data_IF_679586111560
#
_entry.id   IF_679586111560
#
_cell.length_a   1.000
_cell.length_b   1.000
_cell.length_c   1.000
_cell.angle_alpha   90.00
_cell.angle_beta   90.00
_cell.angle_gamma   90.00
#
_symmetry.space_group_name_H-M   'P 1'
#
loop_
_entity.id
_entity.type
_entity.pdbx_description
1 polymer ?
#
# COMPACT_ATOMS: atom_id res chain seq x y z
N UNK A 1 -26.00 -28.75 4.76
CA UNK A 1 -26.65 -26.80 4.05
C UNK A 1 -27.38 -27.57 3.44
N UNK A 2 -29.12 -26.85 3.28
CA UNK A 2 -29.48 -26.79 1.87
C UNK A 2 -29.17 -26.85 0.88
N UNK A 3 -29.52 -27.57 -0.39
CA UNK A 3 -28.87 -27.66 -1.82
C UNK A 3 -29.63 -26.22 -2.26
N UNK A 4 -30.32 -25.49 -1.66
CA UNK A 4 -30.87 -24.20 -2.27
C UNK A 4 -30.12 -22.93 -2.12
N UNK A 5 -28.81 -23.18 -0.63
CA UNK A 5 -28.06 -21.84 -0.63
C UNK A 5 -26.92 -22.61 -1.59
N UNK A 6 -26.75 -23.18 -2.39
CA UNK A 6 -25.58 -23.87 -2.97
C UNK A 6 -25.66 -23.21 -4.63
N UNK A 7 -27.27 -23.58 -4.69
CA UNK A 7 -27.64 -22.94 -5.91
C UNK A 7 -27.87 -21.75 -6.42
N UNK A 8 -28.37 -21.03 -5.04
CA UNK A 8 -28.19 -19.54 -5.27
C UNK A 8 -26.57 -18.90 -5.42
N UNK A 9 -25.66 -19.62 -4.69
CA UNK A 9 -24.32 -19.23 -5.17
C UNK A 9 -23.71 -19.38 -6.31
N UNK A 10 -24.00 -20.70 -6.85
CA UNK A 10 -23.72 -21.05 -8.50
C UNK A 10 -24.07 -19.81 -9.09
N UNK A 11 -25.36 -19.72 -9.13
CA UNK A 11 -26.30 -19.06 -10.47
C UNK A 11 -26.03 -17.22 -9.76
N UNK A 12 -25.43 -16.99 -8.98
CA UNK A 12 -25.29 -15.95 -8.45
C UNK A 12 -23.40 -15.59 -9.66
N UNK A 13 -22.63 -16.93 -9.14
CA UNK A 13 -21.09 -16.74 -9.54
C UNK A 13 -21.38 -16.74 -11.12
N UNK A 14 -22.44 -17.62 -11.56
CA UNK A 14 -22.22 -17.38 -13.08
C UNK A 14 -22.92 -16.08 -13.72
N UNK A 15 -23.97 -15.50 -13.25
CA UNK A 15 -24.48 -14.09 -13.73
C UNK A 15 -23.52 -13.19 -13.50
N UNK A 16 -22.79 -13.17 -12.70
CA UNK A 16 -21.76 -11.77 -12.84
C UNK A 16 -20.53 -12.09 -13.00
N UNK A 17 -20.03 -13.25 -12.79
CA UNK A 17 -18.60 -13.76 -13.05
C UNK A 17 -18.99 -14.39 -14.69
N UNK A 18 -19.32 -15.04 -14.84
CA UNK A 18 -19.57 -16.36 -15.97
C UNK A 18 -18.73 -17.57 -15.39
N UNK A 19 -18.51 -17.51 -14.13
CA UNK A 19 -18.19 -18.79 -13.95
C UNK A 19 -18.71 -19.66 -13.57
N UNK A 20 -18.57 -21.19 -13.86
CA UNK A 20 -19.79 -22.39 -14.10
C UNK A 20 -19.35 -22.67 -12.32
N UNK A 21 -18.02 -22.61 -11.81
CA UNK A 21 -17.37 -23.66 -10.10
C UNK A 21 -16.43 -22.51 -9.81
N UNK A 22 -16.91 -22.72 -8.81
CA UNK A 22 -15.49 -22.23 -7.26
C UNK A 22 -14.19 -22.42 -7.33
N UNK A 23 -13.37 -21.79 -7.42
CA UNK A 23 -11.38 -22.20 -7.13
C UNK A 23 -12.06 -23.18 -5.93
N UNK A 24 -10.82 -24.10 -5.76
CA UNK A 24 -10.77 -24.46 -4.41
C UNK A 24 -11.05 -23.82 -3.26
N UNK A 25 -11.57 -24.23 -2.37
CA UNK A 25 -11.94 -23.20 -1.03
C UNK A 25 -12.96 -22.09 -0.80
N UNK A 26 -13.00 -21.65 -2.36
CA UNK A 26 -13.85 -20.32 -2.28
C UNK A 26 -15.04 -20.88 -1.58
N UNK A 27 -15.98 -21.57 -1.60
CA UNK A 27 -17.30 -22.01 -1.18
C UNK A 27 -17.50 -22.13 -0.02
N UNK A 28 -16.23 -23.16 0.64
CA UNK A 28 -16.30 -23.26 1.82
C UNK A 28 -16.19 -21.76 2.81
N UNK A 29 -14.79 -20.88 2.48
CA UNK A 29 -14.88 -19.49 2.88
C UNK A 29 -16.12 -18.74 2.61
N UNK A 30 -16.60 -18.93 1.56
CA UNK A 30 -17.88 -18.12 1.60
C UNK A 30 -19.26 -18.27 2.51
N UNK A 31 -19.57 -19.98 2.22
CA UNK A 31 -20.03 -20.27 3.29
C UNK A 31 -19.94 -19.78 4.80
N UNK A 32 -18.53 -20.12 5.16
CA UNK A 32 -18.25 -19.43 6.59
C UNK A 32 -18.86 -18.04 6.94
N UNK A 33 -18.76 -17.22 6.46
CA UNK A 33 -19.68 -15.90 5.77
C UNK A 33 -20.87 -15.82 6.30
N UNK A 34 -21.47 -16.48 5.41
CA UNK A 34 -23.21 -16.76 5.03
C UNK A 34 -23.69 -18.03 6.41
N UNK A 35 -23.18 -17.85 7.36
CA UNK A 35 -22.97 -18.80 8.47
C UNK A 35 -22.54 -18.07 9.84
N UNK A 36 -22.08 -16.78 9.42
CA UNK A 36 -22.21 -15.27 10.41
C UNK A 36 -20.55 -16.20 11.45
N UNK A 37 -20.12 -16.83 10.67
CA UNK A 37 -18.28 -17.01 11.44
C UNK A 37 -17.51 -16.10 11.15
N UNK A 38 -16.74 -15.68 12.19
CA UNK A 38 -15.05 -15.75 12.09
C UNK A 38 -14.46 -15.89 10.81
N UNK A 39 -13.96 -15.47 10.13
CA UNK A 39 -13.36 -16.71 8.86
C UNK A 39 -11.76 -15.87 8.70
N UNK A 40 -10.58 -16.42 8.57
CA UNK A 40 -9.29 -16.20 8.37
C UNK A 40 -8.75 -16.89 6.94
N UNK A 41 -8.92 -16.44 6.18
CA UNK A 41 -8.14 -17.18 4.57
C UNK A 41 -6.92 -16.91 4.15
N UNK A 42 -6.61 -17.39 3.81
CA UNK A 42 -5.19 -17.94 3.31
C UNK A 42 -4.98 -18.15 1.93
N UNK A 43 -5.53 -17.31 0.94
CA UNK A 43 -4.99 -17.33 -0.20
C UNK A 43 -4.02 -17.16 -1.40
N UNK A 44 -3.27 -17.61 -1.97
CA UNK A 44 -2.20 -17.46 -2.75
C UNK A 44 -3.37 -15.47 -3.88
N UNK A 45 -1.99 -15.39 -4.31
CA UNK A 45 -2.20 -14.55 -4.95
C UNK A 45 -2.67 -14.72 -6.53
N UNK A 46 -3.73 -14.20 -7.14
CA UNK A 46 -4.41 -14.76 -7.92
C UNK A 46 -5.90 -16.14 -7.48
N UNK A 47 -5.72 -16.12 -6.15
CA UNK A 47 -6.15 -17.10 -5.98
C UNK A 47 -7.60 -17.13 -5.71
N UNK A 48 -8.28 -15.60 -6.04
CA UNK A 48 -9.75 -15.11 -6.33
C UNK A 48 -10.25 -14.70 -4.80
N UNK A 49 -9.13 -14.36 -3.83
CA UNK A 49 -9.39 -13.60 -2.80
C UNK A 49 -10.71 -12.18 -3.07
N UNK A 50 -11.00 -11.38 -3.81
CA UNK A 50 -11.59 -10.57 -3.75
C UNK A 50 -13.50 -11.43 -3.73
N UNK A 51 -13.79 -12.70 -4.63
CA UNK A 51 -14.81 -12.93 -5.18
C UNK A 51 -15.39 -13.94 -3.22
N UNK A 52 -14.74 -14.05 -2.42
CA UNK A 52 -14.96 -14.41 -1.18
C UNK A 52 -15.72 -13.81 -0.56
N UNK A 53 -15.35 -11.97 -0.65
CA UNK A 53 -16.35 -11.14 0.07
C UNK A 53 -17.41 -10.74 -0.65
N UNK A 54 -17.07 -10.23 -2.05
CA UNK A 54 -18.30 -10.18 -3.25
C UNK A 54 -18.92 -10.52 -3.44
N UNK A 55 -19.16 -12.15 -3.21
CA UNK A 55 -20.23 -13.06 -3.64
C UNK A 55 -21.12 -13.04 -2.68
N UNK A 56 -20.92 -13.15 -1.20
CA UNK A 56 -21.64 -12.83 -0.09
C UNK A 56 -21.88 -11.86 0.23
N UNK A 57 -21.71 -10.74 -0.37
CA UNK A 57 -22.11 -9.19 -0.27
C UNK A 57 -23.36 -9.08 -1.07
N UNK A 58 -23.45 -9.71 -2.37
CA UNK A 58 -24.87 -10.05 -3.03
C UNK A 58 -25.86 -10.55 -2.63
N UNK A 59 -25.45 -11.89 -1.63
CA UNK A 59 -26.92 -12.47 -1.44
C UNK A 59 -26.92 -11.84 0.35
N UNK A 60 -26.53 -11.42 1.27
CA UNK A 60 -26.79 -11.09 2.21
C UNK A 60 -27.71 -9.89 2.25
N UNK A 61 -28.32 -10.01 2.83
CA UNK A 61 -29.02 -8.27 3.10
C UNK A 61 -28.20 -7.23 3.61
N UNK A 62 -27.79 -5.94 3.18
CA UNK A 62 -26.92 -4.52 3.84
C UNK A 62 -25.49 -4.76 3.19
N UNK A 63 -25.04 -3.91 3.91
CA UNK A 63 -23.53 -3.20 3.04
C UNK A 63 -22.41 -4.38 3.55
N UNK A 64 -21.76 -4.64 2.48
CA UNK A 64 -20.16 -5.35 3.00
C UNK A 64 -19.44 -4.28 2.98
N UNK A 65 -18.44 -3.62 4.22
CA UNK A 65 -17.28 -3.27 4.82
C UNK A 65 -16.21 -3.66 4.25
N UNK A 66 -15.38 -2.88 3.25
CA UNK A 66 -14.13 -3.55 2.71
C UNK A 66 -13.00 -2.70 3.07
N UNK A 67 -12.69 -3.52 4.06
CA UNK A 67 -11.41 -2.51 4.14
C UNK A 67 -9.73 -2.58 3.64
N UNK A 68 -9.68 -1.91 2.85
CA UNK A 68 -8.23 -1.83 2.20
C UNK A 68 -7.38 -0.90 2.15
N UNK A 69 -5.64 -1.51 2.25
CA UNK A 69 -4.93 -0.19 2.68
C UNK A 69 -4.94 0.47 1.30
N UNK A 70 -5.27 0.52 0.15
CA UNK A 70 -4.78 1.16 -0.93
C UNK A 70 -6.26 1.68 -2.29
N UNK A 71 -5.73 2.93 -1.74
CA UNK A 71 -6.96 4.01 -2.73
C UNK A 71 -6.68 2.83 -4.55
N UNK A 72 -5.72 2.87 -4.85
CA UNK A 72 -5.56 2.03 -6.54
C UNK A 72 -6.74 1.20 -6.31
N UNK A 73 -5.93 -0.06 -5.62
CA UNK A 73 -7.22 -0.78 -6.04
C UNK A 73 -8.40 -0.83 -5.00
N UNK A 74 -8.97 -0.02 -4.72
CA UNK A 74 -9.90 0.47 -4.42
C UNK A 74 -10.78 0.75 -5.28
N UNK A 75 -10.20 1.72 -5.99
CA UNK A 75 -10.63 1.91 -7.28
C UNK A 75 -11.15 0.96 -8.24
N UNK A 76 -9.88 0.22 -8.63
CA UNK A 76 -9.83 -0.70 -10.04
C UNK A 76 -10.99 -1.88 -9.36
N UNK A 77 -11.25 -2.16 -7.74
CA UNK A 77 -12.21 -3.47 -7.49
C UNK A 77 -13.63 -2.71 -7.80
N UNK A 78 -13.62 -1.26 -7.35
CA UNK A 78 -15.24 -0.77 -7.90
C UNK A 78 -15.58 -0.42 -8.97
N UNK A 79 -14.84 0.19 -9.92
CA UNK A 79 -14.74 0.34 -11.12
C UNK A 79 -14.84 -1.21 -11.44
N UNK A 80 -14.58 -2.14 -11.65
CA UNK A 80 -14.99 -3.91 -12.50
C UNK A 80 -16.03 -4.10 -11.50
N UNK A 81 -16.54 -3.87 -10.85
CA UNK A 81 -18.26 -4.13 -10.04
C UNK A 81 -19.16 -3.67 -10.64
N UNK A 82 -19.00 -2.08 -11.12
CA UNK A 82 -19.45 -1.47 -11.22
C UNK A 82 -20.29 -1.96 -12.65
N UNK A 83 -18.42 -2.43 -13.59
CA UNK A 83 -18.81 -2.91 -15.11
C UNK A 83 -19.49 -4.49 -14.91
N UNK A 84 -19.24 -5.03 -13.55
CA UNK A 84 -20.88 -5.78 -13.92
C UNK A 84 -21.77 -6.15 -13.46
N UNK A 85 -22.41 -4.78 -13.22
CA UNK A 85 -23.70 -3.75 -12.73
C UNK A 85 -23.70 -3.95 -11.12
N UNK A 86 -22.24 -4.16 -10.43
CA UNK A 86 -22.75 -4.16 -9.02
C UNK A 86 -22.44 -3.21 -8.27
N UNK A 87 -23.40 -2.13 -7.57
CA UNK A 87 -23.24 -1.03 -6.63
C UNK A 87 -22.21 -1.07 -5.37
N UNK A 88 -21.00 -0.63 -5.96
CA UNK A 88 -20.12 -0.46 -5.43
C UNK A 88 -19.47 0.61 -4.96
N UNK A 89 -18.91 1.52 -3.67
CA UNK A 89 -18.06 2.44 -3.43
C UNK A 89 -16.82 2.91 -2.98
N UNK A 90 -16.23 3.82 -2.85
CA UNK A 90 -14.88 3.62 -1.96
C UNK A 90 -15.25 5.15 -1.69
N UNK A 91 -14.69 4.91 -0.18
CA UNK A 91 -14.37 6.65 0.50
C UNK A 91 -13.25 7.08 0.69
N UNK A 92 -12.76 8.14 0.15
CA UNK A 92 -11.00 8.38 -0.24
C UNK A 92 -11.34 9.61 0.61
N UNK A 93 -9.94 10.62 0.80
CA UNK A 93 -9.71 12.14 0.83
C UNK A 93 -9.83 12.49 -0.55
N UNK A 94 -10.05 11.90 -1.95
CA UNK A 94 -9.67 12.66 -3.19
C UNK A 94 -11.20 13.45 -3.51
N UNK A 95 -12.32 12.73 -2.89
CA UNK A 95 -13.51 12.97 -2.74
C UNK A 95 -14.15 14.17 -2.14
N UNK A 96 -14.80 15.40 -2.42
CA UNK A 96 -15.17 16.22 -2.17
C UNK A 96 -16.41 15.77 -0.98
N UNK A 97 -16.90 17.05 -0.02
CA UNK A 97 -17.48 16.75 0.49
C UNK A 97 -18.88 15.97 0.43
N UNK A 98 -19.66 16.80 -0.75
CA UNK A 98 -20.90 16.35 -1.33
C UNK A 98 -20.78 14.91 -2.39
N UNK A 99 -20.01 14.86 -2.89
CA UNK A 99 -19.66 13.40 -3.44
C UNK A 99 -19.52 12.35 -2.01
N UNK A 100 -18.87 12.50 -1.13
CA UNK A 100 -19.11 11.53 0.68
C UNK A 100 -20.40 11.52 0.93
N UNK A 101 -20.72 12.97 0.92
CA UNK A 101 -22.42 12.67 1.51
C UNK A 101 -23.35 11.58 0.48
N UNK A 102 -23.23 11.47 -0.35
CA UNK A 102 -23.96 11.12 -1.70
C UNK A 102 -23.66 9.82 -1.16
N UNK A 103 -22.61 9.47 -1.45
CA UNK A 103 -21.96 7.55 -0.49
C UNK A 103 -22.52 7.59 0.16
N UNK A 104 -23.09 7.87 1.30
CA UNK A 104 -23.02 7.96 2.82
C UNK A 104 -25.27 7.93 2.89
N UNK A 105 -25.42 8.58 1.80
CA UNK A 105 -26.84 8.26 1.25
C UNK A 105 -27.07 6.80 0.87
N UNK A 106 -26.56 6.83 0.00
CA UNK A 106 -26.65 5.47 -1.02
C UNK A 106 -25.61 4.52 0.45
N UNK A 107 -25.49 4.47 0.88
CA UNK A 107 -25.25 3.24 2.01
C UNK A 107 -26.42 3.25 2.81
N UNK A 108 -27.07 4.26 3.02
CA UNK A 108 -27.78 4.47 4.02
C UNK A 108 -29.05 3.80 3.80
N UNK A 109 -29.65 4.20 2.73
CA UNK A 109 -30.33 3.79 2.04
C UNK A 109 -30.38 2.22 1.50
N UNK A 110 -29.54 1.54 1.61
CA UNK A 110 -28.73 0.01 1.16
C UNK A 110 -28.78 0.13 -0.16
N UNK A 111 -28.78 0.91 -0.82
CA UNK A 111 -28.10 1.08 -2.33
C UNK A 111 -26.74 0.24 -2.53
N UNK A 112 -25.83 0.58 -1.55
CA UNK A 112 -24.49 -0.01 -1.92
C UNK A 112 -24.57 -1.40 -1.66
N UNK A 113 -23.99 -2.48 -2.07
CA UNK A 113 -23.20 -4.04 -1.85
C UNK A 113 -21.92 -3.64 -1.14
N UNK A 114 -21.27 -3.02 -1.65
CA UNK A 114 -20.03 -3.18 -1.31
C UNK A 114 -19.60 -1.57 -0.62
N UNK A 115 -19.14 -1.39 0.28
CA UNK A 115 -18.40 0.02 0.79
C UNK A 115 -16.66 -0.47 1.10
N UNK A 116 -15.99 0.35 0.08
CA UNK A 116 -14.48 0.25 0.17
C UNK A 116 -14.22 1.31 0.85
N UNK A 117 -13.26 1.32 2.60
CA UNK A 117 -12.26 2.15 2.82
C UNK A 117 -11.08 2.11 3.20
N UNK A 118 -10.15 3.14 3.69
CA UNK A 118 -9.07 2.71 4.07
C UNK A 118 -8.98 2.81 5.89
N UNK A 119 -7.98 1.87 5.84
CA UNK A 119 -8.26 1.70 7.61
C UNK A 119 -7.97 3.00 8.64
N UNK A 120 -7.62 4.14 8.05
CA UNK A 120 -7.00 5.68 8.59
C UNK A 120 -8.68 5.99 8.75
N UNK A 121 -9.21 5.59 7.95
CA UNK A 121 -11.21 6.09 7.98
C UNK A 121 -11.46 5.82 8.84
N UNK A 122 -11.23 4.46 9.58
CA UNK A 122 -12.25 3.88 10.95
C UNK A 122 -11.63 5.19 12.51
N UNK A 123 -10.87 6.03 12.29
CA UNK A 123 -10.68 7.09 13.46
C UNK A 123 -11.56 8.15 13.31
N UNK A 124 -11.68 8.40 12.00
CA UNK A 124 -12.55 9.62 11.61
C UNK A 124 -14.41 9.39 12.47
N UNK A 125 -14.92 10.73 13.60
CA UNK A 125 -15.44 10.53 14.01
C UNK A 125 -17.08 10.83 13.44
N UNK A 126 -16.96 11.13 12.22
CA UNK A 126 -18.32 11.47 11.28
C UNK A 126 -18.42 9.94 10.51
N UNK A 127 -17.30 9.33 10.52
CA UNK A 127 -17.32 7.95 9.51
C UNK A 127 -18.10 6.84 10.76
N UNK A 128 -17.62 7.30 11.79
CA UNK A 128 -18.23 6.30 12.61
C UNK A 128 -19.81 6.36 13.02
N UNK A 129 -19.68 7.35 13.20
CA UNK A 129 -21.27 8.19 13.31
C UNK A 129 -22.33 7.76 11.95
N UNK A 130 -21.80 7.96 11.04
CA UNK A 130 -22.55 7.38 9.49
C UNK A 130 -22.32 5.78 10.00
N UNK A 131 -21.87 4.77 9.87
CA UNK A 131 -21.56 3.77 10.12
C UNK A 131 -22.72 2.93 10.52
N UNK A 132 -22.97 3.52 11.84
CA UNK A 132 -23.96 2.94 13.04
C UNK A 132 -25.48 3.43 12.13
N UNK A 133 -25.83 3.84 11.32
CA UNK A 133 -26.57 4.47 10.44
C UNK A 133 -27.18 3.71 9.22
N UNK A 134 -26.17 2.73 8.73
CA UNK A 134 -25.46 1.97 7.74
C UNK A 134 -26.13 0.40 8.18
N UNK A 135 -27.00 -0.36 7.38
CA UNK A 135 -27.36 -1.74 7.88
C UNK A 135 -25.78 -2.72 6.80
N UNK A 136 -25.15 -2.71 7.95
CA UNK A 136 -23.65 -3.46 7.67
C UNK A 136 -24.08 -5.48 7.66
N UNK A 137 -23.81 -5.82 6.44
CA UNK A 137 -23.50 -7.21 6.24
C UNK A 137 -22.64 -8.38 6.93
N UNK A 138 -21.36 -7.78 7.02
CA UNK A 138 -20.26 -8.18 7.42
C UNK A 138 -18.86 -6.91 7.07
N UNK A 139 -18.01 -7.27 7.94
CA UNK A 139 -16.70 -6.83 7.44
C UNK A 139 -15.56 -7.91 6.87
N UNK A 140 -14.87 -7.15 5.35
CA UNK A 140 -14.14 -7.76 4.64
C UNK A 140 -12.52 -7.06 5.02
N UNK A 141 -11.71 -7.94 5.52
CA UNK A 141 -10.04 -7.17 6.03
C UNK A 141 -9.56 -7.69 4.91
N UNK A 142 -9.50 -6.30 3.80
CA UNK A 142 -8.15 -7.28 2.63
C UNK A 142 -6.70 -6.84 3.29
N UNK A 143 -5.83 -7.35 2.74
CA UNK A 143 -4.19 -7.53 2.61
C UNK A 143 -3.86 -7.55 4.34
N UNK A 144 -4.60 -8.67 5.10
CA UNK A 144 -4.63 -8.12 6.62
C UNK A 144 -3.26 -8.85 7.50
N UNK A 145 -2.61 -9.14 6.64
CA UNK A 145 -1.36 -9.05 7.44
C UNK A 145 -0.29 -7.78 7.78
N UNK A 146 -1.06 -6.74 7.11
CA UNK A 146 -0.58 -5.42 7.53
C UNK A 146 -1.04 -5.10 9.12
N UNK A 147 -1.41 -5.81 9.85
CA UNK A 147 -1.87 -5.96 11.42
C UNK A 147 -1.09 -5.77 12.13
N UNK A 148 0.04 -6.98 11.45
CA UNK A 148 1.46 -7.62 12.36
C UNK A 148 2.48 -6.54 11.87
N UNK A 149 3.40 -6.34 12.76
CA UNK A 149 4.62 -5.98 12.81
C UNK A 149 5.77 -6.89 12.17
N UNK A 150 4.98 -7.83 12.56
CA UNK A 150 5.77 -9.38 12.23
C UNK A 150 5.30 -9.85 10.39
N UNK A 151 4.85 -8.91 10.00
CA UNK A 151 3.88 -8.78 8.44
C UNK A 151 4.65 -8.03 7.57
N UNK A 152 4.73 -8.07 6.09
CA UNK A 152 4.87 -7.30 5.18
C UNK A 152 3.78 -5.78 5.33
N UNK A 153 4.37 -5.09 4.88
CA UNK A 153 3.75 -3.73 5.18
C UNK A 153 2.86 -3.05 5.89
N UNK A 154 3.63 -3.57 7.54
CA UNK A 154 2.98 -3.44 8.92
C UNK A 154 2.05 -1.81 8.41
N UNK A 155 0.77 -1.58 9.17
CA UNK A 155 0.18 -0.27 9.01
C UNK A 155 -0.61 -0.27 10.68
N UNK A 156 -0.26 0.69 11.26
CA UNK A 156 -0.87 0.81 12.79
C UNK A 156 -2.31 1.17 12.51
N UNK A 157 -3.07 1.45 11.29
CA UNK A 157 -4.11 2.03 11.42
C UNK A 157 -5.27 0.81 11.24
N UNK A 158 -4.46 -0.17 11.08
CA UNK A 158 -5.36 -1.90 11.10
C UNK A 158 -5.47 -2.50 12.20
N UNK A 159 -5.07 -2.21 13.63
CA UNK A 159 -4.95 -1.81 14.88
C UNK A 159 -6.67 -1.66 15.64
N UNK A 160 -6.96 -0.42 14.23
CA UNK A 160 -8.44 -0.13 14.98
C UNK A 160 -9.67 -0.71 14.60
N UNK A 161 -9.15 -1.80 13.24
CA UNK A 161 -10.44 -2.41 13.40
C UNK A 161 -11.44 -3.41 14.45
N UNK A 162 -10.56 -3.34 15.03
CA UNK A 162 -11.20 -4.46 16.34
C UNK A 162 -11.82 -3.24 17.27
N UNK A 163 -11.64 -2.22 17.20
CA UNK A 163 -12.17 -0.85 18.27
C UNK A 163 -13.81 -1.19 16.94
N UNK A 164 -13.50 -0.79 16.08
CA UNK A 164 -14.27 -0.19 15.41
C UNK A 164 -15.37 -1.24 14.85
N UNK A 165 -15.08 -2.58 15.00
CA UNK A 165 -15.72 -3.65 14.89
C UNK A 165 -17.36 -4.03 16.35
N UNK A 166 -15.99 -3.50 17.58
CA UNK A 166 -17.08 -3.77 18.59
C UNK A 166 -18.26 -2.42 18.91
N UNK A 167 -17.61 -1.22 18.25
CA UNK A 167 -18.58 -0.27 18.15
C UNK A 167 -20.21 -0.38 17.31
N UNK A 168 -19.77 -1.36 16.28
CA UNK A 168 -20.68 -1.21 14.93
C UNK A 168 -21.67 -2.74 15.54
N UNK A 169 -21.71 -3.15 16.06
CA UNK A 169 -21.94 -4.66 17.05
C UNK A 169 -22.03 -5.87 16.50
N UNK A 170 -20.33 -5.84 16.41
CA UNK A 170 -19.77 -7.36 16.28
C UNK A 170 -19.66 -8.07 15.22
N UNK A 171 -20.11 -7.42 13.83
CA UNK A 171 -20.36 -8.02 12.71
C UNK A 171 -19.10 -9.22 12.42
N UNK A 172 -19.70 -10.11 11.92
CA UNK A 172 -18.71 -10.90 11.02
C UNK A 172 -17.69 -10.70 10.65
N UNK A 173 -16.67 -11.51 10.71
CA UNK A 173 -15.32 -10.59 9.87
C UNK A 173 -14.70 -11.77 8.89
N UNK A 174 -14.20 -11.26 7.85
CA UNK A 174 -13.65 -11.89 6.74
C UNK A 174 -12.16 -11.22 6.51
N UNK A 175 -11.25 -12.16 7.03
CA UNK A 175 -10.07 -11.47 6.88
C UNK A 175 -9.34 -11.96 5.69
N UNK A 176 -8.43 -11.57 5.07
CA UNK A 176 -8.03 -11.93 3.69
C UNK A 176 -6.45 -11.63 3.61
N UNK A 177 -5.16 -12.68 3.26
CA UNK A 177 -4.22 -12.10 3.20
C UNK A 177 -3.84 -13.17 2.16
N UNK A 178 -2.92 -13.33 1.30
CA UNK A 178 -1.86 -13.92 0.61
C UNK A 178 -1.07 -14.79 1.04
N UNK A 179 0.07 -13.98 2.07
CA UNK A 179 0.91 -14.27 3.12
C UNK A 179 0.73 -13.68 4.09
N UNK A 180 1.18 -15.17 4.97
CA UNK A 180 0.77 -14.63 6.69
C UNK A 180 1.94 -16.21 7.20
N UNK A 181 3.07 -15.68 7.89
CA UNK A 181 3.53 -16.46 8.31
C UNK A 181 2.63 -17.00 9.81
N UNK A 182 3.40 -18.34 10.53
CA UNK A 182 2.09 -18.44 12.06
C UNK A 182 2.41 -17.63 13.16
N UNK A 183 3.08 -17.00 13.17
CA UNK A 183 3.14 -15.52 14.06
C UNK A 183 1.95 -14.41 13.67
N UNK A 184 2.43 -14.09 12.45
CA UNK A 184 1.18 -12.83 12.29
C UNK A 184 -0.16 -13.80 11.33
N UNK A 185 -0.34 -15.19 11.61
CA UNK A 185 -1.97 -15.37 11.61
C UNK A 185 -2.05 -15.25 13.63
N UNK A 186 -1.21 -15.32 14.55
CA UNK A 186 -1.18 -15.43 15.23
C UNK A 186 -2.09 -13.61 15.94
N UNK A 187 -1.72 -12.90 15.43
CA UNK A 187 -1.31 -11.09 15.47
C UNK A 187 -3.40 -10.79 14.60
N UNK A 188 -3.00 -11.42 13.92
CA UNK A 188 -3.91 -11.17 12.72
C UNK A 188 -5.70 -11.50 13.84
N UNK A 189 -5.60 -12.63 14.42
CA UNK A 189 -6.24 -13.75 15.32
C UNK A 189 -6.94 -12.80 16.49
N UNK A 190 -5.78 -12.01 16.97
CA UNK A 190 -5.65 -11.37 18.31
C UNK A 190 -5.96 -9.82 18.20
N UNK A 191 -5.29 -9.81 17.01
CA UNK A 191 -5.92 -7.85 16.98
C UNK A 191 -6.87 -7.53 16.66
N UNK A 192 -7.79 -8.39 15.37
CA UNK A 192 -8.90 -8.19 15.20
C UNK A 192 -10.34 -8.58 15.88
N UNK A 193 -9.35 -9.58 16.52
CA UNK A 193 -10.16 -10.20 18.34
C UNK A 193 -11.04 -11.09 17.52
N UNK A 194 -10.24 -11.75 16.73
CA UNK A 194 -11.21 -13.19 16.10
C UNK A 194 -11.43 -14.07 17.08
N UNK A 195 -12.14 -14.29 18.05
CA UNK A 195 -12.03 -15.14 19.46
C UNK A 195 -12.59 -17.02 19.00
N UNK A 196 -13.17 -16.87 17.94
CA UNK A 196 -13.98 -18.44 17.06
C UNK A 196 -13.90 -18.47 15.54
N UNK A 197 -12.18 -18.30 15.36
CA UNK A 197 -12.44 -18.23 13.72
C UNK A 197 -12.19 -19.49 13.11
N UNK A 198 -12.50 -19.45 11.81
CA UNK A 198 -12.38 -20.65 10.71
C UNK A 198 -11.37 -19.90 9.75
N UNK A 199 -10.30 -21.29 10.18
CA UNK A 199 -9.33 -20.55 9.22
C UNK A 199 -8.72 -21.82 7.91
N UNK A 200 -8.95 -20.98 6.61
CA UNK A 200 -9.22 -21.64 5.99
C UNK A 200 -7.51 -21.43 4.85
N UNK A 201 -6.64 -21.99 4.86
CA UNK A 201 -5.61 -21.94 4.36
C UNK A 201 -4.88 -22.85 2.67
N UNK A 202 -4.71 -22.38 1.75
CA UNK A 202 -4.33 -23.16 0.78
C UNK A 202 -2.56 -23.11 0.83
N UNK A 203 -2.10 -23.87 -0.21
CA UNK A 203 -0.53 -24.47 -0.37
C UNK A 203 -0.29 -23.32 -0.98
N UNK A 204 0.86 -22.80 -0.82
CA UNK A 204 0.96 -21.64 -1.30
C UNK A 204 2.40 -22.02 -2.61
N UNK A 205 1.92 -23.13 -2.88
CA UNK A 205 2.44 -23.50 -4.09
C UNK A 205 1.69 -23.69 -5.41
N UNK A 206 2.12 -22.88 -6.25
CA UNK A 206 1.85 -22.35 -7.37
C UNK A 206 2.30 -23.41 -9.03
N UNK A 207 2.01 -24.40 -9.43
CA UNK A 207 1.57 -25.66 -9.72
C UNK A 207 2.38 -25.15 -11.29
N UNK A 208 1.76 -23.74 -11.70
CA UNK A 208 2.03 -23.79 -13.25
C UNK A 208 3.14 -22.37 -13.10
N UNK A 209 3.83 -22.20 -11.93
CA UNK A 209 4.87 -21.15 -12.08
C UNK A 209 6.04 -22.24 -11.89
N UNK A 210 6.69 -21.75 -12.65
CA UNK A 210 8.63 -22.47 -12.52
C UNK A 210 9.25 -21.59 -11.96
N UNK A 211 10.05 -21.58 -10.95
CA UNK A 211 11.09 -20.79 -10.26
C UNK A 211 12.22 -21.32 -10.46
N UNK A 212 13.17 -20.46 -11.26
CA UNK A 212 14.72 -20.13 -11.80
C UNK A 212 15.38 -19.52 -10.87
N UNK A 213 16.63 -19.34 -10.92
CA UNK A 213 17.82 -18.62 -10.16
C UNK A 213 18.65 -19.03 -10.98
N UNK A 214 19.57 -17.78 -10.92
CA UNK A 214 20.91 -17.84 -11.97
C UNK A 214 21.67 -16.91 -11.63
N UNK A 215 23.02 -16.95 -10.84
CA UNK A 215 24.00 -16.27 -11.00
C UNK A 215 24.68 -15.45 -12.52
N UNK A 216 24.52 -14.68 -12.60
CA UNK A 216 24.76 -13.99 -13.47
C UNK A 216 25.72 -12.40 -13.36
N UNK A 217 26.69 -12.36 -14.12
CA UNK A 217 27.22 -11.19 -13.75
C UNK A 217 26.82 -9.84 -15.52
N UNK A 218 26.81 -10.83 -16.19
CA UNK A 218 25.72 -9.31 -17.28
C UNK A 218 24.74 -9.79 -17.62
N UNK A 219 24.13 -9.16 -16.52
CA UNK A 219 22.24 -9.41 -16.57
C UNK A 219 21.70 -8.59 -17.81
N UNK A 220 22.62 -6.99 -18.25
CA UNK A 220 22.07 -6.41 -19.49
C UNK A 220 21.71 -7.46 -20.52
N UNK A 221 23.10 -8.45 -20.73
CA UNK A 221 22.93 -8.99 -21.79
C UNK A 221 21.88 -9.95 -21.52
N UNK A 222 22.23 -10.69 -21.03
CA UNK A 222 21.01 -11.80 -20.41
C UNK A 222 19.55 -10.99 -20.58
N UNK A 223 19.25 -10.15 -20.25
CA UNK A 223 17.78 -9.55 -20.42
C UNK A 223 17.72 -9.19 -21.61
N UNK A 224 18.44 -8.84 -22.76
CA UNK A 224 18.41 -8.48 -24.25
C UNK A 224 18.12 -9.49 -24.52
N UNK A 225 19.00 -10.76 -24.13
CA UNK A 225 18.78 -12.23 -25.19
C UNK A 225 17.47 -12.70 -24.82
N UNK A 226 17.09 -12.80 -23.68
CA UNK A 226 15.97 -13.00 -22.96
C UNK A 226 14.59 -12.55 -24.06
N UNK A 227 14.74 -11.21 -24.19
CA UNK A 227 13.38 -10.29 -24.57
C UNK A 227 13.41 -10.48 -25.86
N UNK A 228 14.72 -10.98 -26.64
CA UNK A 228 14.42 -10.55 -28.23
C UNK A 228 14.00 -11.69 -28.78
N UNK A 229 14.06 -13.31 -27.58
CA UNK A 229 13.70 -13.95 -28.37
C UNK A 229 12.23 -14.41 -27.81
N UNK A 230 11.67 -13.70 -26.05
CA UNK A 230 10.20 -14.00 -26.16
C UNK A 230 9.29 -12.97 -25.97
N UNK A 231 8.70 -12.71 -27.18
CA UNK A 231 7.80 -11.48 -27.37
C UNK A 231 6.53 -11.87 -26.65
N UNK A 232 6.60 -11.95 -25.07
CA UNK A 232 5.43 -12.55 -24.40
C UNK A 232 5.13 -11.20 -23.52
N UNK A 233 4.00 -10.93 -22.54
CA UNK A 233 3.92 -10.60 -21.62
C UNK A 233 4.90 -10.46 -19.85
N UNK A 234 4.92 -9.76 -19.78
CA UNK A 234 6.06 -9.70 -18.56
C UNK A 234 5.95 -8.68 -17.31
N UNK A 235 7.11 -9.02 -16.31
CA UNK A 235 7.36 -7.93 -15.34
C UNK A 235 8.84 -8.38 -14.94
N UNK A 236 9.98 -6.97 -14.99
CA UNK A 236 10.83 -7.19 -14.50
C UNK A 236 11.37 -6.62 -12.80
N UNK A 237 11.30 -6.96 -12.11
CA UNK A 237 11.49 -6.01 -10.72
C UNK A 237 12.75 -5.56 -10.93
N UNK A 238 12.84 -4.73 -10.55
CA UNK A 238 14.45 -3.74 -10.25
C UNK A 238 14.41 -2.87 -9.26
N UNK A 239 15.66 -3.13 -8.28
CA UNK A 239 15.71 -2.27 -6.84
C UNK A 239 15.27 -1.00 -6.48
N UNK A 240 15.77 -0.09 -7.80
CA UNK A 240 16.35 1.21 -7.42
C UNK A 240 14.72 2.24 -9.27
N UNK A 241 14.50 2.97 -8.87
CA UNK A 241 14.25 4.05 -9.68
C UNK A 241 15.11 4.20 -11.43
N UNK A 242 16.48 4.34 -11.10
CA UNK A 242 17.33 4.50 -12.14
C UNK A 242 17.50 3.29 -12.72
N UNK A 243 17.74 2.24 -12.19
CA UNK A 243 17.95 0.73 -12.80
C UNK A 243 16.62 0.32 -13.41
N UNK A 244 15.33 0.93 -13.16
CA UNK A 244 14.44 0.69 -14.22
C UNK A 244 14.81 1.74 -15.45
N UNK A 245 14.55 3.03 -14.96
CA UNK A 245 14.89 3.80 -16.21
C UNK A 245 16.12 3.43 -17.40
N UNK A 246 17.38 3.06 -16.50
CA UNK A 246 18.39 2.66 -17.32
C UNK A 246 18.43 1.15 -18.35
N UNK A 247 18.13 0.51 -17.32
CA UNK A 247 17.69 -1.08 -18.34
C UNK A 247 16.99 -1.06 -19.31
N UNK A 248 15.37 -0.15 -19.06
CA UNK A 248 14.46 0.52 -19.86
C UNK A 248 15.06 0.87 -21.40
N UNK A 249 15.98 2.08 -20.86
CA UNK A 249 16.70 3.09 -22.06
C UNK A 249 18.09 1.80 -23.04
N UNK A 250 18.37 1.15 -22.38
CA UNK A 250 19.49 -0.11 -22.85
C UNK A 250 18.81 -0.88 -24.31
N UNK A 251 17.67 -1.34 -23.19
CA UNK A 251 16.96 -2.05 -24.33
C UNK A 251 16.21 -1.67 -25.39
N UNK A 252 15.48 -0.31 -25.55
CA UNK A 252 15.01 0.53 -26.45
C UNK A 252 16.18 1.00 -27.25
N UNK A 253 17.26 1.02 -27.08
CA UNK A 253 18.73 1.46 -27.60
C UNK A 253 18.99 0.00 -28.73
N UNK A 254 18.56 -1.34 -28.35
CA UNK A 254 18.82 -2.46 -28.57
C UNK A 254 17.76 -2.60 -30.03
N UNK A 255 16.57 -2.17 -30.16
CA UNK A 255 15.65 -2.41 -30.71
C UNK A 255 14.80 -2.86 -29.86
N UNK A 256 14.40 -3.31 -29.22
CA UNK A 256 13.04 -4.00 -28.19
C UNK A 256 12.14 -2.43 -27.56
N UNK A 257 11.48 -1.72 -28.21
CA UNK A 257 10.24 -1.08 -28.26
C UNK A 257 9.12 -1.46 -27.30
N UNK A 258 8.39 -2.57 -27.08
CA UNK A 258 7.57 -3.30 -26.07
C UNK A 258 7.77 -2.94 -25.06
N UNK A 259 9.03 -2.14 -24.31
CA UNK A 259 9.31 -2.35 -22.96
C UNK A 259 8.98 -1.03 -22.27
N UNK A 260 8.37 -0.67 -21.17
CA UNK A 260 8.53 0.20 -20.71
C UNK A 260 8.96 0.08 -18.72
N UNK A 261 9.23 1.55 -18.11
CA UNK A 261 9.28 1.79 -16.80
C UNK A 261 8.45 2.29 -16.01
N UNK A 262 8.22 1.15 -15.01
CA UNK A 262 7.26 1.85 -13.94
C UNK A 262 7.90 2.25 -12.21
N UNK A 263 7.58 3.24 -11.88
CA UNK A 263 8.26 3.49 -10.39
C UNK A 263 7.36 4.31 -9.35
N UNK A 264 7.48 4.80 -8.31
CA UNK A 264 6.74 5.81 -7.76
C UNK A 264 6.83 7.10 -7.89
N UNK A 265 8.30 7.68 -8.60
CA UNK A 265 8.34 8.82 -8.68
C UNK A 265 7.96 9.20 -10.21
N UNK A 266 6.86 8.23 -10.95
CA UNK A 266 5.94 9.11 -12.10
C UNK A 266 4.65 9.98 -11.45
N UNK A 267 4.18 10.66 -12.23
CA UNK A 267 2.82 11.05 -11.91
C UNK A 267 2.12 10.41 -11.89
N UNK A 268 0.70 10.54 -11.70
CA UNK A 268 -0.80 9.47 -11.40
C UNK A 268 -0.87 9.41 -12.74
N UNK A 269 -1.07 10.42 -13.88
CA UNK A 269 -1.06 10.23 -15.17
C UNK A 269 0.36 9.31 -15.97
N UNK A 270 1.17 9.50 -15.94
CA UNK A 270 2.30 8.88 -16.31
C UNK A 270 1.99 7.24 -15.99
N UNK A 271 1.69 6.91 -14.55
CA UNK A 271 1.55 5.89 -14.24
C UNK A 271 0.60 5.21 -14.73
N UNK A 272 -0.82 5.46 -15.02
CA UNK A 272 -2.05 4.91 -15.47
C UNK A 272 -1.50 4.69 -17.03
N UNK A 273 -1.21 5.94 -17.78
CA UNK A 273 -0.86 5.27 -18.89
C UNK A 273 -0.12 4.31 -19.08
N UNK A 274 1.19 4.06 -19.01
CA UNK A 274 1.89 2.87 -18.86
C UNK A 274 1.19 1.52 -18.36
N UNK A 275 0.42 1.86 -17.00
CA UNK A 275 -0.04 0.31 -16.94
C UNK A 275 -1.11 -0.19 -17.49
N UNK A 276 -1.85 0.94 -18.39
CA UNK A 276 -2.78 1.02 -19.50
C UNK A 276 -2.37 0.22 -20.69
N UNK A 277 -0.77 0.39 -20.84
CA UNK A 277 -0.43 0.38 -22.40
C UNK A 277 0.14 -1.32 -22.19
N UNK A 278 0.48 -1.44 -20.43
CA UNK A 278 0.86 -2.74 -20.56
C UNK A 278 -0.43 -3.82 -20.16
N UNK A 279 -1.53 -3.63 -19.62
CA UNK A 279 -2.63 -4.77 -19.44
C UNK A 279 -3.26 -4.61 -21.17
N UNK A 280 -3.41 -3.63 -21.79
CA UNK A 280 -3.87 -4.12 -23.75
C UNK A 280 -3.16 -4.94 -24.29
N UNK A 281 -1.71 -4.66 -23.98
CA UNK A 281 -0.84 -5.62 -24.58
C UNK A 281 -0.49 -6.82 -24.63
N UNK A 282 -0.41 -8.13 -24.99
CA UNK A 282 0.40 -9.11 -24.89
C UNK A 282 1.45 -9.62 -25.01
N UNK A 283 2.25 -9.02 -25.66
CA UNK A 283 4.07 -9.12 -26.16
C UNK A 283 4.82 -7.70 -25.42
N UNK A 284 4.00 -6.96 -23.67
CA UNK A 284 4.41 -5.89 -23.15
C UNK A 284 5.40 -6.16 -22.20
N UNK A 285 6.83 -5.62 -21.97
CA UNK A 285 6.68 -5.99 -20.45
C UNK A 285 7.62 -4.25 -19.71
N UNK A 286 6.81 -4.66 -18.56
CA UNK A 286 7.23 -3.48 -17.66
C UNK A 286 7.80 -4.18 -16.79
N UNK A 287 9.18 -2.88 -16.47
CA UNK A 287 10.35 -2.83 -15.72
C UNK A 287 9.96 -2.27 -14.77
N UNK A 288 9.91 -2.44 -13.43
CA UNK A 288 9.61 -1.86 -12.11
C UNK A 288 10.55 -1.80 -10.86
N UNK A 289 10.02 -1.49 -10.52
CA UNK A 289 10.33 -1.00 -8.22
C UNK A 289 9.03 -2.10 -7.96
N UNK A 290 9.04 -2.24 -6.79
CA UNK A 290 8.18 -3.39 -6.17
C UNK A 290 6.58 -1.94 -6.22
N UNK A 291 6.95 -0.55 -6.74
CA UNK A 291 5.70 0.59 -7.01
C UNK A 291 4.45 -0.24 -7.47
N UNK A 292 5.39 -1.25 -8.43
CA UNK A 292 3.73 -2.11 -9.53
C UNK A 292 3.91 -2.97 -9.15
N UNK A 293 2.63 -3.27 -8.10
CA UNK A 293 2.28 -4.42 -6.99
C UNK A 293 1.20 -4.56 -6.81
N UNK A 294 0.50 -3.84 -5.52
CA UNK A 294 -0.62 -4.35 -5.24
C UNK A 294 -1.63 -4.11 -6.25
N UNK A 295 -3.13 -4.56 -6.60
CA UNK A 295 -4.06 -4.44 -7.10
C UNK A 295 -4.16 -4.73 -8.96
N UNK A 296 -2.76 -4.95 -9.51
CA UNK A 296 -2.72 -5.65 -10.97
C UNK A 296 -2.83 -6.72 -11.31
N UNK A 297 -4.48 -6.69 -12.01
CA UNK A 297 -4.84 -7.78 -12.40
C UNK A 297 -4.99 -8.01 -13.79
N UNK A 298 -4.26 -8.57 -14.34
CA UNK A 298 -3.89 -9.34 -15.40
C UNK A 298 -3.17 -10.72 -15.46
N UNK A 299 -4.09 -11.40 -16.41
CA UNK A 299 -4.15 -13.01 -16.72
C UNK A 299 -3.16 -13.40 -17.03
N UNK A 300 -2.75 -12.93 -18.03
CA UNK A 300 -1.39 -13.57 -19.01
C UNK A 300 -0.49 -12.66 -18.95
N UNK A 301 0.14 -12.88 -17.93
CA UNK A 301 1.74 -12.37 -17.56
C UNK A 301 2.54 -14.01 -17.45
N UNK A 302 3.21 -14.06 -18.35
CA UNK A 302 3.54 -15.18 -18.74
C UNK A 302 5.40 -15.46 -18.06
N UNK A 303 6.14 -14.07 -18.09
CA UNK A 303 7.29 -14.32 -16.79
C UNK A 303 6.60 -13.44 -15.65
N UNK A 304 7.68 -13.53 -14.55
CA UNK A 304 8.40 -12.36 -13.89
C UNK A 304 10.05 -12.66 -13.68
N UNK A 305 10.28 -11.62 -13.47
CA UNK A 305 11.83 -11.73 -13.32
C UNK A 305 12.19 -10.73 -12.39
N UNK A 306 13.09 -11.46 -11.40
CA UNK A 306 13.76 -10.35 -10.40
C UNK A 306 14.98 -10.32 -11.15
N UNK A 307 15.63 -8.83 -11.43
CA UNK A 307 16.81 -8.47 -11.61
C UNK A 307 17.83 -8.53 -10.60
N UNK A 308 16.99 -7.87 -9.65
CA UNK A 308 18.25 -7.98 -8.04
C UNK A 308 16.95 -8.37 -7.34
N UNK A 309 17.46 -9.30 -6.07
CA UNK A 309 17.03 -9.90 -5.67
C UNK A 309 15.55 -8.90 -4.44
N UNK A 310 14.27 -9.33 -4.18
CA UNK A 310 13.46 -8.88 -3.19
C UNK A 310 14.21 -8.84 -2.10
N UNK A 311 13.38 -8.02 -1.57
CA UNK A 311 13.32 -7.51 0.20
C UNK A 311 12.88 -8.45 0.85
N UNK A 312 12.44 -9.45 0.83
CA UNK A 312 11.59 -10.50 1.98
C UNK A 312 11.59 -11.76 0.53
N UNK A 313 11.41 -12.27 1.33
CA UNK A 313 10.66 -13.93 0.57
C UNK A 313 8.98 -13.89 0.56
N UNK A 314 8.03 -12.96 0.64
CA UNK A 314 7.05 -12.81 1.04
C UNK A 314 6.73 -11.91 0.26
N UNK A 315 7.74 -10.79 -0.46
CA UNK A 315 7.26 -9.73 -1.70
C UNK A 315 7.65 -10.86 -2.80
N UNK A 316 8.65 -11.66 -2.95
CA UNK A 316 9.29 -12.26 -4.29
C UNK A 316 8.15 -13.67 -4.30
N UNK A 317 7.43 -13.83 -3.58
CA UNK A 317 6.34 -14.73 -3.37
C UNK A 317 5.06 -13.98 -4.07
N UNK A 318 5.01 -12.81 -3.30
CA UNK A 318 3.83 -11.76 -3.80
C UNK A 318 3.80 -11.77 -5.24
N UNK A 319 5.26 -10.85 -5.48
CA UNK A 319 5.89 -10.53 -6.95
C UNK A 319 5.62 -11.58 -8.24
N UNK A 320 6.10 -13.00 -7.98
CA UNK A 320 5.96 -14.07 -8.88
C UNK A 320 4.61 -14.53 -9.16
N UNK A 321 3.65 -14.74 -8.19
CA UNK A 321 2.41 -14.66 -7.98
C UNK A 321 1.73 -14.08 -9.11
N UNK A 322 2.25 -12.91 -9.46
CA UNK A 322 1.61 -12.18 -10.88
C UNK A 322 1.51 -13.06 -12.07
N UNK A 323 2.53 -14.04 -12.13
CA UNK A 323 2.59 -14.38 -13.46
C UNK A 323 1.65 -15.74 -13.48
N UNK A 324 1.27 -15.90 -14.67
CA UNK A 324 0.08 -17.40 -14.60
C UNK A 324 -1.13 -17.34 -14.04
N UNK A 325 -2.11 -15.83 -13.94
CA UNK A 325 -3.57 -15.95 -13.45
C UNK A 325 -4.25 -16.99 -13.87
N UNK A 326 -4.19 -17.04 -15.83
CA UNK A 326 -5.16 -17.68 -15.79
C UNK A 326 -4.83 -19.31 -15.70
N UNK A 327 -4.17 -19.57 -15.18
CA UNK A 327 -3.86 -21.33 -14.99
C UNK A 327 -2.62 -21.69 -16.03
N UNK A 328 -2.19 -21.03 -17.05
CA UNK A 328 -1.21 -20.97 -17.66
C UNK A 328 0.12 -21.11 -17.34
N UNK A 329 1.27 -22.03 -18.22
CA UNK A 329 2.74 -22.07 -17.86
C UNK A 329 3.31 -20.57 -17.43
N UNK A 330 3.45 -20.45 -16.69
CA UNK A 330 4.74 -19.01 -16.75
C UNK A 330 5.77 -19.45 -15.58
N UNK A 331 6.42 -18.72 -15.49
CA UNK A 331 7.88 -18.91 -15.29
C UNK A 331 8.60 -17.57 -14.39
N UNK A 332 9.09 -17.75 -13.32
CA UNK A 332 9.35 -16.73 -12.13
C UNK A 332 11.53 -16.98 -12.32
N UNK A 333 12.23 -15.51 -12.98
CA UNK A 333 13.69 -15.99 -12.69
C UNK A 333 13.89 -15.00 -11.88
N UNK A 334 15.05 -15.58 -10.80
CA UNK A 334 16.01 -14.84 -10.24
C UNK A 334 17.25 -14.66 -10.23
N UNK A 335 17.48 -13.23 -10.84
CA UNK A 335 19.06 -12.97 -11.42
C UNK A 335 19.93 -12.76 -10.01
N UNK A 336 21.30 -12.88 -9.73
CA UNK A 336 21.40 -13.05 -8.37
C UNK A 336 23.54 -12.45 -8.99
N UNK A 337 24.33 -11.51 -8.11
CA UNK A 337 25.51 -12.19 -8.23
C UNK A 337 26.13 -11.87 -6.83
N UNK A 338 27.11 -12.27 -6.51
CA UNK A 338 27.67 -12.30 -5.53
C UNK A 338 28.13 -10.97 -5.03
N UNK A 339 28.25 -9.36 -5.66
CA UNK A 339 28.77 -8.50 -5.47
C UNK A 339 27.42 -7.86 -5.08
N UNK A 340 25.92 -7.92 -5.61
CA UNK A 340 24.89 -7.67 -5.23
C UNK A 340 24.42 -8.01 -4.01
N UNK A 341 24.71 -9.39 -3.74
CA UNK A 341 24.56 -9.90 -2.17
C UNK A 341 25.25 -9.49 -1.36
N UNK A 342 26.59 -8.65 -1.36
CA UNK A 342 27.35 -8.54 0.01
C UNK A 342 27.06 -7.16 -0.24
N UNK A 343 26.61 -6.10 -1.61
CA UNK A 343 25.99 -4.62 -1.61
C UNK A 343 24.85 -4.74 -0.34
N UNK A 344 23.88 -5.86 -0.70
CA UNK A 344 22.79 -5.44 0.38
C UNK A 344 22.85 -6.12 1.85
N UNK A 345 23.61 -6.86 1.87
CA UNK A 345 24.27 -7.33 3.48
C UNK A 345 24.68 -6.26 4.03
N UNK A 346 25.32 -4.87 3.47
CA UNK A 346 26.27 -3.98 3.45
C UNK A 346 24.88 -3.19 3.95
N UNK A 347 24.01 -2.69 3.13
CA UNK A 347 22.66 -1.76 3.49
C UNK A 347 21.92 -1.95 4.43
N UNK A 348 21.97 -3.38 4.62
CA UNK A 348 21.29 -4.16 6.00
C UNK A 348 22.00 -3.80 7.17
N UNK A 349 23.03 -3.78 6.98
CA UNK A 349 24.14 -3.85 7.77
C UNK A 349 23.99 -2.12 8.73
N UNK A 350 24.13 -1.78 7.79
CA UNK A 350 24.23 0.12 8.09
C UNK A 350 23.04 0.52 8.20
N UNK A 351 21.67 0.24 8.21
CA UNK A 351 20.40 0.66 9.06
C UNK A 351 20.05 -0.09 10.09
N UNK A 352 20.47 -1.53 10.92
CA UNK A 352 20.02 -1.92 11.80
C UNK A 352 21.25 -1.39 12.96
N UNK A 353 20.20 -1.13 13.64
CA UNK A 353 21.66 -0.58 14.92
C UNK A 353 21.66 -1.52 15.84
N UNK A 354 23.28 -1.81 16.54
CA UNK A 354 23.01 -2.71 17.82
C UNK A 354 22.60 -2.08 19.20
N UNK A 355 22.94 -2.63 19.65
CA UNK A 355 21.98 -2.88 21.28
C UNK A 355 22.60 -1.53 22.22
N UNK A 356 24.08 -1.22 22.30
CA UNK A 356 24.12 -0.44 22.08
C UNK A 356 24.43 1.24 21.39
N UNK A 357 24.07 1.32 20.33
CA UNK A 357 23.63 2.20 19.68
C UNK A 357 22.22 3.04 20.02
N UNK A 358 21.46 1.60 20.12
CA UNK A 358 19.92 1.50 20.15
C UNK A 358 19.64 2.50 21.69
N UNK A 359 20.40 2.01 22.96
CA UNK A 359 20.13 2.65 24.03
C UNK A 359 20.59 4.00 24.22
N UNK A 360 22.17 4.51 23.67
CA UNK A 360 22.75 5.69 23.09
C UNK A 360 21.56 6.73 22.66
N UNK A 361 21.03 6.30 21.54
CA UNK A 361 20.01 6.83 21.10
C UNK A 361 18.96 7.80 22.01
N UNK A 362 18.16 6.37 22.54
CA UNK A 362 17.17 6.71 23.43
C UNK A 362 17.55 7.60 24.71
N UNK A 363 18.97 7.06 25.25
CA UNK A 363 19.47 7.75 26.53
C UNK A 363 19.85 9.27 25.67
N UNK A 364 19.67 9.90 24.90
CA UNK A 364 20.14 11.12 24.20
C UNK A 364 18.96 11.59 23.92
N UNK A 365 17.83 11.12 23.67
CA UNK A 365 16.82 11.59 23.31
C UNK A 365 15.77 11.75 24.88
N UNK A 366 16.20 11.32 25.97
CA UNK A 366 15.72 11.58 27.21
C UNK A 366 16.19 12.53 27.74
N UNK A 367 17.46 12.64 27.83
CA UNK A 367 18.33 13.81 28.00
C UNK A 367 18.11 15.14 27.49
N UNK A 368 17.75 15.20 26.38
CA UNK A 368 17.31 16.54 25.62
C UNK A 368 16.17 17.52 25.87
N UNK A 369 15.20 15.98 26.66
CA UNK A 369 13.77 16.44 26.55
C UNK A 369 13.63 16.38 27.81
N UNK A 370 14.52 15.91 29.01
CA UNK A 370 14.23 15.91 30.30
C UNK A 370 13.42 14.70 30.96
N UNK A 371 13.49 13.80 30.24
CA UNK A 371 12.50 12.48 30.28
C UNK A 371 13.17 12.10 31.45
N UNK A 372 12.48 11.67 32.44
CA UNK A 372 13.11 11.12 33.69
C UNK A 372 12.88 9.29 33.59
N UNK A 373 13.30 8.70 33.70
CA UNK A 373 13.03 6.87 33.70
C UNK A 373 11.75 6.61 34.07
N UNK A 374 10.72 6.07 33.22
CA UNK A 374 9.37 5.80 33.82
C UNK A 374 8.55 7.17 33.61
N UNK A 375 8.84 8.12 33.32
CA UNK A 375 8.05 8.80 33.54
C UNK A 375 7.13 9.08 31.72
N UNK A 376 6.26 8.91 31.78
CA UNK A 376 5.26 9.16 30.04
C UNK A 376 4.76 10.81 29.85
N UNK A 377 5.61 11.23 29.11
CA UNK A 377 5.56 12.76 28.89
C UNK A 377 4.54 12.75 27.89
N UNK A 378 3.24 13.32 28.19
CA UNK A 378 2.19 13.46 26.91
C UNK A 378 2.53 15.40 25.99
N UNK A 379 3.75 15.20 26.23
CA UNK A 379 4.71 16.62 25.29
C UNK A 379 4.57 16.40 23.98
N UNK A 380 4.74 17.21 22.94
CA UNK A 380 4.77 17.25 21.50
C UNK A 380 6.56 17.94 21.55
N UNK A 381 7.17 17.18 21.47
CA UNK A 381 9.06 17.48 21.11
C UNK A 381 9.14 17.46 19.97
N UNK A 382 9.76 18.33 19.40
CA UNK A 382 10.38 18.62 18.09
C UNK A 382 11.83 18.01 18.12
N UNK A 383 12.12 16.93 17.72
CA UNK A 383 13.28 16.32 17.26
C UNK A 383 14.13 16.58 16.32
N UNK A 384 15.48 17.32 16.40
CA UNK A 384 16.75 17.90 15.18
C UNK A 384 17.69 16.34 14.63
N UNK A 385 16.97 16.06 13.95
CA UNK A 385 17.87 14.61 13.70
C UNK A 385 19.28 14.97 13.53
N UNK A 386 19.84 15.62 12.98
CA UNK A 386 20.91 16.62 12.81
C UNK A 386 21.92 16.31 14.27
N UNK A 387 21.66 16.99 15.31
CA UNK A 387 21.79 16.74 16.38
C UNK A 387 21.88 15.52 17.20
N UNK A 388 20.99 14.77 17.44
CA UNK A 388 20.94 13.46 17.61
C UNK A 388 22.40 12.66 16.73
N UNK A 389 22.50 12.88 14.92
CA UNK A 389 23.71 12.52 14.79
C UNK A 389 25.13 12.92 15.59
N UNK A 390 25.46 14.07 15.47
CA UNK A 390 26.61 14.66 15.71
C UNK A 390 26.65 14.67 17.39
N UNK A 391 25.96 14.62 17.86
CA UNK A 391 26.04 13.88 19.79
C UNK A 391 26.25 12.23 19.59
N UNK A 392 25.40 11.57 18.81
CA UNK A 392 25.40 10.18 18.93
C UNK A 392 26.34 9.33 18.34
N UNK A 393 26.85 10.23 17.21
CA UNK A 393 27.77 9.58 15.62
C UNK A 393 27.22 8.16 15.26
N UNK A 394 25.99 8.52 15.30
CA UNK A 394 25.30 7.10 14.33
C UNK A 394 24.63 7.39 13.36
N UNK A 395 24.64 7.01 12.13
CA UNK A 395 24.26 7.03 11.00
C UNK A 395 22.43 7.43 11.26
N UNK A 396 22.28 8.64 10.00
CA UNK A 396 20.69 8.77 10.13
C UNK A 396 19.77 7.31 10.06
N UNK A 397 20.26 6.83 9.08
CA UNK A 397 19.08 5.38 8.90
C UNK A 397 19.46 4.48 9.90
N UNK A 398 20.33 4.62 10.73
CA UNK A 398 20.44 3.66 12.14
C UNK A 398 19.01 4.06 13.26
N UNK A 399 19.03 6.05 13.33
CA UNK A 399 18.51 6.81 14.06
C UNK A 399 17.33 6.50 13.56
N UNK A 400 16.55 6.88 12.30
CA UNK A 400 15.35 6.47 11.84
C UNK A 400 14.83 4.98 11.98
N UNK A 401 15.64 3.76 11.99
CA UNK A 401 15.17 2.93 12.62
C UNK A 401 14.96 2.36 14.22
N UNK A 402 15.79 3.03 15.44
CA UNK A 402 15.38 3.29 16.28
C UNK A 402 14.30 4.07 16.56
N UNK A 403 14.23 5.06 15.84
CA UNK A 403 12.79 5.96 16.12
C UNK A 403 11.64 5.27 15.52
N UNK A 404 11.91 4.19 14.31
CA UNK A 404 10.53 3.23 14.15
C UNK A 404 10.31 2.11 14.82
N UNK A 405 11.37 1.93 15.51
CA UNK A 405 11.12 0.38 16.04
C UNK A 405 10.21 1.20 17.17
N UNK A 406 10.82 2.25 18.04
CA UNK A 406 9.65 3.06 19.13
C UNK A 406 8.62 3.31 18.82
N UNK A 407 8.44 3.95 17.40
CA UNK A 407 7.15 4.35 17.47
C UNK A 407 5.72 3.39 17.20
N UNK A 408 6.76 1.81 16.55
CA UNK A 408 5.89 0.40 16.25
C UNK A 408 5.55 -0.11 17.58
N UNK A 409 6.94 0.22 18.61
CA UNK A 409 6.09 -0.47 19.98
C UNK A 409 5.03 0.55 20.66
N UNK A 410 4.57 1.81 20.12
CA UNK A 410 3.60 2.45 20.92
C UNK A 410 4.52 3.46 22.42
N UNK A 411 6.04 3.31 22.07
CA UNK A 411 6.21 3.98 23.36
C UNK A 411 6.76 5.57 22.98
N UNK A 412 6.51 5.71 21.58
CA UNK A 412 6.67 7.32 21.48
C UNK A 412 5.79 7.51 20.40
N UNK A 413 4.89 8.36 19.68
CA UNK A 413 4.21 9.10 18.44
C UNK A 413 5.32 9.43 17.74
N UNK A 414 5.70 8.93 16.63
CA UNK A 414 6.93 9.47 16.20
C UNK A 414 6.20 9.89 14.44
N UNK A 415 6.30 11.27 14.48
CA UNK A 415 5.80 11.66 12.88
C UNK A 415 6.98 12.32 11.93
N UNK A 416 6.95 11.98 10.64
CA UNK A 416 8.35 12.28 10.07
C UNK A 416 7.60 13.20 8.75
N UNK A 417 6.29 13.54 9.52
CA UNK A 417 5.82 14.99 8.48
C UNK A 417 6.49 15.81 9.40
N UNK A 418 7.58 17.02 7.88
CA UNK A 418 7.80 18.45 7.65
C UNK A 418 6.29 18.94 8.00
N UNK A 419 6.17 19.36 9.46
CA UNK A 419 4.91 20.56 9.68
C UNK A 419 4.97 21.10 7.90
N UNK A 420 3.99 21.84 7.21
CA UNK A 420 4.34 22.39 5.98
C UNK A 420 4.49 24.18 6.98
N UNK A 421 5.64 24.79 6.09
CA UNK A 421 6.08 26.15 6.89
C UNK A 421 4.80 26.65 6.76
N UNK A 422 4.36 27.95 7.77
CA UNK A 422 3.53 28.98 7.55
C UNK A 422 4.07 29.97 7.54
N UNK A 423 3.28 30.93 6.70
CA UNK A 423 3.91 32.63 6.66
C UNK A 423 2.43 33.09 6.99
N UNK A 424 2.69 34.27 7.73
CA UNK A 424 1.88 35.59 7.93
C UNK A 424 2.65 36.52 7.54
N UNK A 425 2.11 37.45 6.58
CA UNK A 425 2.50 38.69 6.34
C UNK A 425 1.91 39.63 7.15
N UNK A 426 2.69 40.38 7.69
CA UNK A 426 2.04 41.50 8.72
C UNK A 426 2.49 42.79 8.46
N UNK A 427 2.91 42.92 7.53
CA UNK A 427 3.19 43.93 6.79
C UNK A 427 2.65 44.46 5.73
N UNK A 428 1.47 45.60 5.69
CA UNK A 428 1.21 45.97 4.50
C UNK A 428 1.40 46.29 3.25
N UNK A 429 1.09 45.67 2.10
CA UNK A 429 1.20 45.65 0.81
C UNK A 429 2.06 47.05 0.60
N UNK A 430 1.50 48.51 0.66
CA UNK A 430 1.99 49.86 0.30
C UNK A 430 3.03 50.04 1.24
N UNK A 431 3.70 49.15 2.19
CA UNK A 431 4.76 49.36 3.02
C UNK A 431 6.37 48.67 2.31
N UNK A 432 5.91 47.49 1.40
CA UNK A 432 6.95 46.73 0.62
C UNK A 432 8.14 47.43 -0.18
N UNK A 433 7.33 48.94 -0.50
CA UNK A 433 8.81 49.75 -1.00
C UNK A 433 9.97 50.21 -0.07
N UNK A 434 9.45 50.07 1.11
CA UNK A 434 10.09 50.74 2.23
C UNK A 434 11.42 49.64 2.79
N UNK A 435 10.99 48.39 2.05
CA UNK A 435 12.39 47.46 2.76
C UNK A 435 13.49 47.04 2.08
N UNK A 436 14.81 46.58 2.06
CA UNK A 436 15.46 46.51 1.69
C UNK A 436 15.42 45.72 0.13
N UNK A 437 16.09 45.86 -0.96
CA UNK A 437 15.37 44.96 -1.87
C UNK A 437 15.93 43.95 -2.41
N UNK A 438 16.56 43.09 -1.24
CA UNK A 438 16.39 41.91 -1.36
C UNK A 438 15.18 41.57 -1.12
N UNK A 439 14.78 41.61 0.38
CA UNK A 439 13.82 41.20 1.07
C UNK A 439 12.42 42.03 0.26
N UNK A 440 12.08 42.85 -0.64
CA UNK A 440 11.07 43.14 -1.33
C UNK A 440 10.77 42.25 -2.47
N UNK A 441 11.63 41.87 -2.88
CA UNK A 441 12.06 41.01 -4.06
C UNK A 441 11.39 39.47 -3.61
N UNK A 442 11.96 39.06 -2.42
CA UNK A 442 11.49 37.75 -1.98
C UNK A 442 9.79 38.02 -1.53
N UNK A 443 9.75 39.15 -0.92
CA UNK A 443 8.52 38.87 -0.88
C UNK A 443 7.45 39.42 -1.71
N UNK A 444 7.54 39.56 -2.99
CA UNK A 444 6.67 39.93 -3.60
C UNK A 444 6.42 38.84 -4.68
N UNK A 445 7.80 37.67 -4.82
CA UNK A 445 8.07 36.24 -5.54
C UNK A 445 6.96 35.55 -4.36
N UNK A 446 7.03 35.95 -2.99
CA UNK A 446 6.03 34.84 -2.60
C UNK A 446 4.70 35.35 -2.70
N UNK A 447 3.99 36.66 -2.21
CA UNK A 447 3.00 37.02 -3.00
C UNK A 447 2.39 36.77 -4.53
N UNK A 448 3.13 36.54 -5.44
CA UNK A 448 3.11 35.71 -6.81
C UNK A 448 2.59 34.72 -6.85
N UNK A 449 3.54 33.89 -5.61
CA UNK A 449 3.21 32.24 -6.09
C UNK A 449 2.32 31.41 -4.46
N UNK A 450 2.22 31.99 -3.86
CA UNK A 450 1.27 31.46 -2.62
C UNK A 450 0.04 32.08 -2.55
N UNK A 451 -1.31 32.01 -2.93
CA UNK A 451 -2.32 32.74 -2.97
C UNK A 451 -2.56 32.49 -1.53
N UNK A 452 -3.31 33.69 -1.06
CA UNK A 452 -3.75 34.07 -0.15
C UNK A 452 -2.88 35.06 1.18
N UNK A 453 -1.51 34.39 0.64
CA UNK A 453 -0.53 35.27 1.98
C UNK A 453 -0.58 36.52 2.33
N UNK A 454 -0.97 37.73 1.43
CA UNK A 454 -1.80 38.89 1.85
C UNK A 454 -2.51 39.39 2.41
N UNK A 455 -3.80 38.20 2.65
CA UNK A 455 -4.61 38.27 3.57
C UNK A 455 -4.93 37.33 4.66
N UNK A 456 -4.45 35.82 4.83
CA UNK A 456 -4.27 35.19 5.97
C UNK A 456 -2.87 34.44 6.38
N UNK A 457 -3.09 33.94 7.41
CA UNK A 457 -1.72 32.96 7.68
C UNK A 457 -2.36 31.86 6.55
N UNK A 458 -1.10 31.27 6.15
CA UNK A 458 -1.18 30.14 4.82
C UNK A 458 0.12 28.97 4.84
N UNK A 459 -0.21 28.11 4.80
CA UNK A 459 0.58 26.73 5.02
C UNK A 459 1.15 26.99 3.08
N UNK A 460 2.34 26.51 3.63
CA UNK A 460 3.28 26.00 2.31
C UNK A 460 4.63 25.18 2.42
N UNK A 461 4.51 24.18 1.28
CA UNK A 461 5.82 23.49 1.33
C UNK A 461 6.99 24.51 0.62
N UNK A 462 8.22 24.07 1.42
CA UNK A 462 8.89 25.10 1.51
C UNK A 462 9.82 24.12 0.14
N UNK A 463 9.92 23.01 -0.07
CA UNK A 463 10.15 22.28 -1.55
C UNK A 463 9.33 22.26 -2.49
N UNK A 464 8.46 22.55 -2.80
CA UNK A 464 7.24 23.27 -3.58
C UNK A 464 7.17 24.77 -3.60
N UNK A 465 7.72 25.52 -3.33
CA UNK A 465 8.11 26.74 -3.14
C UNK A 465 9.23 27.01 -3.82
N UNK A 466 10.13 26.01 -3.50
CA UNK A 466 11.87 26.33 -3.54
C UNK A 466 11.80 26.06 -5.48
N UNK A 467 11.12 24.36 -5.35
CA UNK A 467 11.19 24.37 -7.15
C UNK A 467 10.33 25.28 -7.83
N UNK A 468 9.65 26.32 -7.76
CA UNK A 468 9.01 26.99 -8.47
C UNK A 468 9.71 28.48 -8.60
N UNK A 469 9.96 28.26 -7.69
CA UNK A 469 10.91 29.89 -7.88
C UNK A 469 12.00 29.77 -8.17
N UNK A 470 12.86 28.15 -8.28
CA UNK A 470 14.19 28.72 -8.54
C UNK A 470 15.78 29.07 -7.56
N UNK A 471 14.69 28.60 -6.32
CA UNK A 471 16.09 29.47 -4.87
C UNK A 471 16.13 27.81 -4.37
N UNK A 472 17.11 28.20 -3.20
CA UNK A 472 17.57 26.96 -2.50
C UNK A 472 16.68 26.88 -1.35
N UNK A 473 16.12 26.10 -1.08
CA UNK A 473 15.75 25.66 0.66
C UNK A 473 16.36 26.75 1.83
N UNK A 474 17.71 27.12 1.83
CA UNK A 474 18.80 27.53 2.72
C UNK A 474 18.67 29.40 2.67
N UNK A 475 17.95 29.96 1.77
CA UNK A 475 17.11 31.04 1.47
C UNK A 475 16.11 31.62 2.78
#
# INVERSE_FOLDING_TARGET
MPIETRDILLKTLKSFWGYDAFRESQEEIILSILEQNDTLALLPTGGGKSLCYQLPALVLEGTCLVISPLLALMKDQVSHLKDLGIEAEYLSSELDEAEQEEIYEKAISGEIKLLYVSPERLHNSLFMRKMLDVSLSFIAVDEAHCISEWGQDFRPSYQHISEFRKTIGNLPCLALTATATPKVILDIKEKLGLSSVRVFQKSYKRENIHIFHEEISDKYQRMLSFLKINKISGIVYVRTRREAEELTAFLKEHNLQNVDFYHAGLSARERNEKQRKWQERNDFVLISTNAFGMGIDKDNVRFVIHYSPSSSVENYYQEIGRAGRDGQESYAFLLWNKQELSEMDDVLSAQIPDKTQYLKVISYIYSIFQIADGEAAERIFQLDLQKVQSFTKISFAKIRSVLGFLHNQEVIFWNNYKSPSTIDLKIPAEELEDLPPKDAYFIELLLRNVSGVATHKVSFSEESLSAKLGVSQQI
#
